data_IF_990180172888
#
_entry.id   IF_990180172888
#
_cell.length_a   1.000
_cell.length_b   1.000
_cell.length_c   1.000
_cell.angle_alpha   90.00
_cell.angle_beta   90.00
_cell.angle_gamma   90.00
#
_symmetry.space_group_name_H-M   'P 1'
#
loop_
_entity.id
_entity.type
_entity.pdbx_description
1 polymer ?
#
# COMPACT_ATOMS: atom_id res chain seq x y z
N UNK A 1 -1.69 11.81 -8.97
CA UNK A 1 -3.16 11.47 -8.96
C UNK A 1 -4.17 12.48 -7.67
N UNK A 2 -5.02 13.32 -7.30
CA UNK A 2 -5.40 14.12 -6.64
C UNK A 2 -7.15 13.22 -6.33
N UNK A 3 -7.10 13.23 -4.57
CA UNK A 3 -8.62 12.65 -4.55
C UNK A 3 -8.84 13.67 -3.32
N UNK A 4 -10.58 14.10 -3.87
CA UNK A 4 -11.36 14.75 -3.14
C UNK A 4 -11.57 13.78 -1.89
N UNK A 5 -11.63 14.94 -0.54
CA UNK A 5 -11.95 14.28 0.61
C UNK A 5 -13.81 15.26 0.88
N UNK A 6 -14.36 14.33 1.47
CA UNK A 6 -15.60 15.00 2.45
C UNK A 6 -15.63 16.51 2.86
N UNK A 7 -14.50 16.82 3.56
CA UNK A 7 -14.52 17.43 4.69
C UNK A 7 -13.48 18.90 3.85
N UNK A 8 -13.76 18.89 2.10
CA UNK A 8 -13.39 19.87 1.45
C UNK A 8 -12.03 19.70 1.31
N UNK A 9 -10.78 18.96 2.23
CA UNK A 9 -9.63 18.43 1.61
C UNK A 9 -9.54 18.11 0.62
N UNK A 10 -7.99 18.65 -0.05
CA UNK A 10 -7.29 17.28 -1.23
C UNK A 10 -6.29 16.62 -0.98
N UNK A 11 -6.62 15.32 -1.07
CA UNK A 11 -5.42 14.63 -0.62
C UNK A 11 -4.61 14.31 -1.75
N UNK A 12 -3.17 14.92 -2.00
CA UNK A 12 -2.17 14.74 -3.48
C UNK A 12 -1.45 13.50 -3.15
N UNK A 13 -1.21 12.44 -4.40
CA UNK A 13 -0.25 11.41 -4.57
C UNK A 13 0.02 11.89 -5.85
N UNK A 14 1.30 12.58 -5.57
CA UNK A 14 2.37 13.31 -6.62
C UNK A 14 3.03 12.49 -6.62
N UNK A 15 4.03 11.63 -5.50
CA UNK A 15 5.24 11.15 -5.59
C UNK A 15 5.40 9.94 -4.60
N UNK A 16 6.50 9.67 -4.38
CA UNK A 16 6.43 8.52 -3.19
C UNK A 16 7.18 8.47 -2.06
N UNK A 17 7.01 7.98 -0.76
CA UNK A 17 7.70 8.44 0.20
C UNK A 17 6.53 9.44 1.22
N UNK A 18 5.17 9.46 0.65
CA UNK A 18 4.07 10.47 1.09
C UNK A 18 3.61 9.49 2.57
N UNK A 19 3.61 10.74 3.52
CA UNK A 19 3.20 10.25 4.94
C UNK A 19 1.52 9.83 5.31
N UNK A 20 0.88 10.31 4.26
CA UNK A 20 -0.77 10.07 4.18
C UNK A 20 -0.78 8.66 3.11
N UNK A 21 -0.10 8.11 2.09
CA UNK A 21 0.08 7.27 1.43
C UNK A 21 -0.07 5.91 2.02
N UNK A 22 -0.59 4.56 1.44
CA UNK A 22 -0.40 3.42 2.48
C UNK A 22 -0.22 2.29 1.58
N UNK A 23 0.27 1.35 1.69
CA UNK A 23 -0.26 -0.20 0.95
C UNK A 23 -0.95 -1.40 1.98
N UNK A 24 -2.08 -1.82 1.31
CA UNK A 24 -3.04 -2.77 2.22
C UNK A 24 -2.47 -3.90 1.44
N UNK A 25 -2.02 -4.80 1.51
CA UNK A 25 -2.36 -6.03 1.36
C UNK A 25 -3.26 -7.00 2.47
N UNK A 26 -4.11 -7.43 2.63
CA UNK A 26 -4.78 -7.99 2.95
C UNK A 26 -4.18 -9.33 3.92
N UNK A 27 -4.55 -9.83 5.37
CA UNK A 27 -3.99 -10.72 6.12
C UNK A 27 -4.47 -12.56 5.34
N UNK A 28 -5.28 -12.38 4.61
CA UNK A 28 -5.14 -13.78 3.77
C UNK A 28 -4.50 -13.83 2.64
N UNK A 29 -4.37 -12.16 1.90
CA UNK A 29 -3.33 -12.78 0.91
C UNK A 29 -1.64 -12.99 1.66
N UNK A 30 -1.51 -12.60 2.28
CA UNK A 30 0.33 -12.23 2.86
C UNK A 30 1.23 -13.62 2.57
N UNK A 31 0.48 -14.90 3.29
CA UNK A 31 1.02 -16.24 2.55
C UNK A 31 1.36 -16.58 1.37
N UNK A 32 0.37 -16.19 0.48
CA UNK A 32 0.74 -16.38 -0.89
C UNK A 32 1.79 -15.47 -1.39
N UNK A 33 2.04 -13.88 -0.99
CA UNK A 33 2.72 -13.48 -0.97
C UNK A 33 4.30 -13.91 -0.48
N UNK A 34 4.63 -14.90 0.59
CA UNK A 34 5.74 -15.32 0.88
C UNK A 34 6.01 -16.14 -0.12
N UNK A 35 5.19 -17.70 0.09
CA UNK A 35 5.49 -18.26 -0.61
C UNK A 35 5.96 -18.18 -2.52
N UNK A 36 5.39 -16.91 -2.89
CA UNK A 36 5.84 -16.65 -4.11
C UNK A 36 6.82 -15.67 -4.45
N UNK A 37 7.44 -15.38 -3.23
CA UNK A 37 8.73 -14.72 -3.07
C UNK A 37 9.95 -16.08 -2.81
N UNK A 38 9.72 -16.95 -2.15
CA UNK A 38 10.47 -18.06 -1.95
C UNK A 38 10.53 -18.86 -3.15
N UNK A 39 9.57 -18.87 -3.59
CA UNK A 39 9.35 -19.84 -5.15
C UNK A 39 10.06 -19.40 -6.13
N UNK A 40 9.74 -17.96 -6.50
CA UNK A 40 10.22 -16.80 -7.81
C UNK A 40 11.18 -16.49 -7.36
N UNK A 41 11.50 -16.31 -6.20
CA UNK A 41 12.64 -15.00 -6.27
C UNK A 41 13.76 -16.19 -5.59
N UNK A 42 13.72 -16.28 -4.59
CA UNK A 42 14.91 -17.05 -3.47
C UNK A 42 15.00 -18.30 -4.13
N UNK A 43 14.46 -18.90 -4.58
CA UNK A 43 15.70 -20.40 -4.89
C UNK A 43 15.32 -20.05 -6.43
N UNK A 44 15.01 -19.22 -7.03
CA UNK A 44 15.58 -19.09 -8.78
C UNK A 44 16.84 -18.26 -8.43
N UNK A 45 16.62 -17.64 -7.46
CA UNK A 45 18.28 -16.66 -7.47
C UNK A 45 19.07 -18.03 -6.88
N UNK A 46 18.91 -18.82 -6.19
CA UNK A 46 19.77 -19.79 -5.91
C UNK A 46 19.96 -20.89 -6.79
N UNK A 47 18.92 -21.48 -7.25
CA UNK A 47 19.58 -22.18 -8.48
C UNK A 47 20.16 -21.66 -9.73
N UNK A 48 20.31 -19.85 -9.82
CA UNK A 48 21.11 -19.38 -10.78
C UNK A 48 20.35 -19.04 -11.99
N UNK A 49 18.90 -19.52 -11.68
CA UNK A 49 18.13 -19.53 -13.32
C UNK A 49 17.01 -18.20 -13.39
N UNK A 50 17.61 -17.20 -12.07
CA UNK A 50 17.20 -16.00 -11.93
C UNK A 50 18.23 -14.85 -11.69
N UNK A 51 18.45 -13.55 -12.48
CA UNK A 51 19.78 -12.61 -11.93
C UNK A 51 19.02 -11.95 -10.99
N UNK A 52 20.41 -11.06 -10.04
CA UNK A 52 20.20 -10.44 -8.89
C UNK A 52 19.08 -9.08 -9.55
N UNK A 53 19.60 -8.84 -10.59
CA UNK A 53 18.27 -7.43 -10.99
C UNK A 53 16.98 -8.01 -11.17
N UNK A 54 16.83 -9.25 -11.90
CA UNK A 54 15.59 -9.64 -12.24
C UNK A 54 14.88 -10.28 -10.63
N UNK A 55 15.43 -10.76 -9.85
CA UNK A 55 14.98 -10.87 -8.71
C UNK A 55 14.56 -9.53 -8.15
N UNK A 56 14.92 -8.42 -7.81
CA UNK A 56 14.72 -7.33 -7.16
C UNK A 56 13.13 -6.80 -8.25
N UNK A 57 13.28 -6.45 -9.43
CA UNK A 57 11.81 -6.89 -10.00
C UNK A 57 10.62 -7.64 -9.79
N UNK A 58 10.79 -9.03 -9.77
CA UNK A 58 9.87 -9.78 -9.22
C UNK A 58 9.65 -9.53 -7.95
N UNK A 59 10.25 -9.29 -6.68
CA UNK A 59 10.10 -9.18 -5.78
C UNK A 59 9.01 -8.33 -5.39
N UNK A 60 9.61 -7.33 -6.03
CA UNK A 60 8.30 -5.73 -6.08
C UNK A 60 7.01 -6.06 -7.21
N UNK A 61 7.12 -6.65 -7.68
CA UNK A 61 5.70 -6.95 -9.01
C UNK A 61 4.96 -7.91 -7.82
N UNK A 62 5.30 -9.12 -7.14
CA UNK A 62 4.62 -9.88 -6.03
C UNK A 62 4.24 -9.28 -5.13
N UNK A 63 5.06 -8.33 -4.39
CA UNK A 63 4.38 -7.22 -3.58
C UNK A 63 3.53 -6.25 -3.93
N UNK A 64 3.76 -5.75 -4.91
CA UNK A 64 2.62 -4.79 -5.54
C UNK A 64 1.32 -5.29 -6.35
N UNK A 65 1.71 -6.34 -6.60
CA UNK A 65 0.30 -7.39 -7.50
C UNK A 65 -0.84 -7.71 -6.16
N UNK A 66 -0.26 -7.72 -5.03
CA UNK A 66 -1.34 -8.39 -4.04
C UNK A 66 -1.66 -6.90 -3.06
N UNK A 67 -0.63 -6.03 -3.20
CA UNK A 67 -0.97 -4.45 -2.73
C UNK A 67 -2.26 -3.62 -3.23
N UNK A 68 -3.29 -2.97 -2.32
CA UNK A 68 -3.89 -2.39 -2.88
C UNK A 68 -3.61 -0.85 -2.18
N UNK A 69 -3.70 0.41 -2.95
CA UNK A 69 -3.63 2.13 -2.87
C UNK A 69 -4.59 2.47 -0.78
N UNK A 70 -3.96 3.00 -0.13
CA UNK A 70 -5.04 3.79 0.81
C UNK A 70 -4.47 5.14 0.70
N UNK A 71 -5.53 6.03 1.26
CA UNK A 71 -4.53 7.41 1.86
C UNK A 71 -5.91 8.15 2.70
N UNK A 72 -4.99 8.62 3.76
CA UNK A 72 -5.46 9.44 4.59
C UNK A 72 -5.28 11.12 4.34
N UNK A 73 -7.14 11.39 5.01
CA UNK A 73 -6.81 13.05 4.47
C UNK A 73 -6.19 13.19 5.59
N UNK A 74 -5.19 14.42 5.75
CA UNK A 74 -4.81 15.21 6.84
C UNK A 74 -5.64 16.47 7.23
N UNK A 75 -6.76 16.41 6.94
CA UNK A 75 -7.77 17.33 7.48
C UNK A 75 -8.69 17.14 8.38
N UNK A 76 -9.38 16.12 8.25
CA UNK A 76 -10.25 15.03 8.99
C UNK A 76 -9.59 13.34 9.33
N UNK A 77 -8.57 12.89 8.79
CA UNK A 77 -8.41 11.82 9.20
C UNK A 77 -9.16 10.61 8.28
N UNK A 78 -10.03 11.19 7.67
CA UNK A 78 -10.58 10.02 6.82
C UNK A 78 -9.60 9.42 6.07
N UNK A 79 -9.70 7.71 5.58
CA UNK A 79 -9.18 6.97 4.92
C UNK A 79 -10.11 6.83 3.72
N UNK A 80 -9.17 6.50 2.80
CA UNK A 80 -9.83 6.26 1.45
C UNK A 80 -8.86 4.86 0.76
N UNK A 81 -9.78 4.11 0.47
CA UNK A 81 -8.73 2.60 0.01
C UNK A 81 -9.31 1.92 -1.22
N UNK A 82 -8.84 1.64 -1.66
CA UNK A 82 -9.27 0.83 -3.18
C UNK A 82 -10.13 -0.82 -3.04
N UNK A 83 -10.91 -0.28 -3.68
CA UNK A 83 -11.49 -1.30 -3.43
C UNK A 83 -11.49 -2.51 -3.90
N UNK A 84 -11.88 -3.83 -4.01
CA UNK A 84 -11.59 -4.99 -5.26
C UNK A 84 -12.58 -5.01 -6.10
N UNK A 85 -13.77 -3.72 -6.24
CA UNK A 85 -14.58 -2.96 -7.63
C UNK A 85 -13.76 -2.50 -8.13
N UNK A 86 -12.82 -2.15 -7.64
CA UNK A 86 -12.17 -0.74 -8.61
C UNK A 86 -12.56 0.76 -7.96
N UNK A 87 -13.55 0.50 -7.24
CA UNK A 87 -13.86 2.18 -6.57
C UNK A 87 -13.59 2.38 -5.44
N UNK A 88 -12.90 3.66 -5.00
CA UNK A 88 -12.66 4.33 -3.46
C UNK A 88 -13.43 4.44 -2.76
N UNK A 89 -13.36 3.69 -1.63
CA UNK A 89 -14.24 3.53 -0.52
C UNK A 89 -13.13 4.44 0.38
N UNK A 90 -14.41 4.89 1.03
CA UNK A 90 -13.99 6.37 2.27
C UNK A 90 -14.87 5.60 3.51
N UNK A 91 -14.04 5.89 4.69
CA UNK A 91 -13.89 5.43 5.92
C UNK A 91 -13.64 6.51 6.53
N UNK A 92 -14.75 6.84 7.71
CA UNK A 92 -14.81 7.83 8.38
C UNK A 92 -14.03 7.81 10.19
N UNK A 93 -12.85 8.68 10.96
CA UNK A 93 -12.98 8.49 11.91
C UNK A 93 -14.30 8.43 12.81
N UNK A 94 -14.22 7.75 13.79
CA UNK A 94 -15.59 7.91 14.68
C UNK A 94 -15.54 9.02 15.54
N UNK A 95 -14.19 9.56 15.98
CA UNK A 95 -14.17 10.61 16.74
C UNK A 95 -12.94 11.55 16.44
N UNK A 96 -13.42 12.88 17.17
CA UNK A 96 -12.34 14.09 16.79
C UNK A 96 -10.70 13.38 17.37
N UNK A 97 -10.56 12.84 18.55
CA UNK A 97 -9.67 12.49 18.74
C UNK A 97 -8.66 11.25 17.95
N UNK A 98 -9.46 10.97 17.12
CA UNK A 98 -8.74 9.60 16.36
C UNK A 98 -7.20 10.40 15.49
N UNK A 99 -6.24 9.19 15.23
CA UNK A 99 -5.13 9.75 14.47
C UNK A 99 -5.29 10.16 13.66
N UNK A 100 -4.68 10.93 12.87
CA UNK A 100 -4.62 11.14 11.42
C UNK A 100 -3.56 10.88 10.69
N UNK A 101 -2.85 10.15 11.94
CA UNK A 101 -1.04 9.92 10.74
C UNK A 101 -1.00 8.01 10.80
N UNK A 102 -1.83 7.68 11.13
CA UNK A 102 -2.12 5.96 10.93
C UNK A 102 -0.94 5.17 9.96
N UNK A 103 -1.37 6.05 8.45
CA UNK A 103 -0.09 5.60 7.23
C UNK A 103 0.97 6.55 7.88
N UNK A 104 1.31 7.27 8.58
CA UNK A 104 2.24 7.78 8.71
C UNK A 104 3.78 6.37 9.32
N UNK A 105 4.69 6.37 8.83
CA UNK A 105 5.72 5.51 8.63
C UNK A 105 6.48 6.19 10.26
N UNK A 106 7.27 5.17 11.01
CA UNK A 106 8.02 5.35 11.75
C UNK A 106 8.80 6.45 11.62
N UNK A 107 9.32 7.55 12.27
CA UNK A 107 10.52 8.27 11.65
C UNK A 107 11.76 7.67 12.34
N UNK A 108 12.89 7.82 11.74
CA UNK A 108 13.83 7.10 11.42
C UNK A 108 14.42 7.17 12.38
#
# INVERSE_FOLDING_TARGET
MKIGCNCGATIFDSADYLPQKGHLIPDQDWFDVYDAIDDDVIDKVADGTLTKEAAYMKAREIIGSKARLMWQCVGCGSLYVDGRDGQLHGFVPATEETDRRVLAGRSK
#
